data_IF_798656508146
#
_entry.id   IF_798656508146
#
_cell.length_a   1.000
_cell.length_b   1.000
_cell.length_c   1.000
_cell.angle_alpha   90.00
_cell.angle_beta   90.00
_cell.angle_gamma   90.00
#
_symmetry.space_group_name_H-M   'P 1'
#
loop_
_entity.id
_entity.type
_entity.pdbx_description
1 polymer ?
#
# COMPACT_ATOMS: atom_id res chain seq x y z
N UNK A 1 9.50 35.17 -18.87
CA UNK A 1 7.83 34.32 -18.08
C UNK A 1 8.08 33.35 -18.05
N UNK A 2 8.59 32.34 -17.24
CA UNK A 2 9.11 31.31 -16.42
C UNK A 2 7.43 30.15 -16.96
N UNK A 3 7.67 29.29 -17.97
CA UNK A 3 6.12 28.25 -17.93
C UNK A 3 5.74 27.17 -16.83
N UNK A 4 6.50 27.64 -15.10
CA UNK A 4 6.85 26.67 -13.72
C UNK A 4 5.68 26.92 -13.30
N UNK A 5 4.51 27.57 -13.43
CA UNK A 5 4.07 28.42 -12.19
C UNK A 5 2.19 27.65 -12.17
N UNK A 6 2.03 26.16 -12.83
CA UNK A 6 0.94 25.44 -12.84
C UNK A 6 1.53 24.27 -12.25
N UNK A 7 2.49 23.43 -12.88
CA UNK A 7 3.01 22.02 -13.16
C UNK A 7 3.46 21.91 -10.93
N UNK A 8 3.94 23.00 -10.38
CA UNK A 8 3.94 21.95 -9.02
C UNK A 8 2.88 22.48 -8.73
N UNK A 9 1.36 23.08 -8.77
CA UNK A 9 0.51 22.90 -8.04
C UNK A 9 -0.40 21.59 -8.35
N UNK A 10 -0.62 21.08 -9.72
CA UNK A 10 -0.77 19.94 -10.28
C UNK A 10 -0.51 18.62 -9.44
N UNK A 11 1.01 18.74 -9.20
CA UNK A 11 2.06 18.14 -9.25
C UNK A 11 1.67 17.86 -7.40
N UNK A 12 1.70 18.89 -6.68
CA UNK A 12 1.30 18.51 -4.82
C UNK A 12 0.23 18.27 -4.64
N UNK A 13 -1.05 18.87 -5.54
CA UNK A 13 -2.38 18.34 -5.42
C UNK A 13 -2.36 16.64 -5.33
N UNK A 14 -1.85 16.24 -6.89
CA UNK A 14 -1.83 14.77 -7.19
C UNK A 14 -1.09 14.09 -6.27
N UNK A 15 0.22 14.55 -6.00
CA UNK A 15 0.90 13.95 -3.82
C UNK A 15 -0.35 13.91 -2.86
N UNK A 16 -0.57 14.73 -2.80
CA UNK A 16 -1.94 15.28 -1.10
C UNK A 16 -2.87 14.05 -1.65
N UNK A 17 -3.71 13.92 -2.66
CA UNK A 17 -4.81 12.73 -3.47
C UNK A 17 -3.65 10.85 -3.28
N UNK A 18 -2.75 11.01 -3.75
CA UNK A 18 -2.04 9.55 -3.48
C UNK A 18 -1.91 9.43 -2.52
N UNK A 19 -1.07 11.01 -1.47
CA UNK A 19 -0.88 10.38 0.11
C UNK A 19 -2.19 10.12 0.94
N UNK A 20 -3.20 10.79 0.18
CA UNK A 20 -4.46 10.67 1.37
C UNK A 20 -4.96 9.08 1.12
N UNK A 21 -4.65 8.86 -0.57
CA UNK A 21 -5.66 7.61 -0.82
C UNK A 21 -5.08 6.55 -0.56
N UNK A 22 -3.53 6.37 -0.40
CA UNK A 22 -2.40 5.60 0.01
C UNK A 22 -2.74 5.15 1.36
N UNK A 23 -3.12 6.26 2.69
CA UNK A 23 -3.71 6.23 3.76
C UNK A 23 -4.86 5.24 3.98
N UNK A 24 -5.83 5.69 3.26
CA UNK A 24 -7.27 5.18 3.64
C UNK A 24 -7.36 3.92 2.77
N UNK A 25 -6.85 3.53 1.91
CA UNK A 25 -6.62 2.18 0.88
C UNK A 25 -6.53 1.11 1.43
N UNK A 26 -5.57 1.06 2.03
CA UNK A 26 -5.26 0.37 3.13
C UNK A 26 -6.28 -0.19 4.57
N UNK A 27 -6.88 0.62 5.03
CA UNK A 27 -7.49 0.57 6.16
C UNK A 27 -8.69 -0.02 5.59
N UNK A 28 -9.17 0.34 4.69
CA UNK A 28 -10.28 0.10 3.78
C UNK A 28 -10.48 -1.56 3.43
N UNK A 29 -9.46 -2.27 2.42
CA UNK A 29 -8.92 -2.88 1.96
C UNK A 29 -8.85 -3.85 2.91
N UNK A 30 -8.65 -3.73 4.26
CA UNK A 30 -7.99 -4.89 5.23
C UNK A 30 -9.51 -4.97 6.12
N UNK A 31 -9.97 -3.95 6.16
CA UNK A 31 -11.98 -4.32 6.97
C UNK A 31 -12.76 -5.02 5.76
N UNK A 32 -12.61 -4.80 4.15
CA UNK A 32 -13.57 -5.33 3.36
C UNK A 32 -13.21 -6.23 2.56
N UNK A 33 -11.79 -6.22 2.05
CA UNK A 33 -11.51 -7.10 0.96
C UNK A 33 -10.90 -8.37 1.65
N UNK A 34 -9.58 -8.23 2.49
CA UNK A 34 -9.28 -9.18 3.21
C UNK A 34 -10.45 -10.03 3.70
N UNK A 35 -11.31 -9.73 4.44
CA UNK A 35 -12.44 -10.76 5.45
C UNK A 35 -13.39 -11.13 4.13
N UNK A 36 -13.50 -10.44 3.24
CA UNK A 36 -14.57 -10.98 2.23
C UNK A 36 -14.37 -12.35 1.51
N UNK A 37 -12.81 -12.11 1.34
CA UNK A 37 -12.15 -13.63 0.90
C UNK A 37 -11.87 -14.49 1.32
N UNK A 38 -11.43 -14.29 2.98
CA UNK A 38 -11.58 -15.27 3.86
C UNK A 38 -12.89 -15.64 4.29
N UNK A 39 -14.27 -14.73 3.81
CA UNK A 39 -15.07 -15.70 3.55
C UNK A 39 -15.43 -16.47 3.03
N UNK A 40 -15.35 -15.93 1.46
CA UNK A 40 -15.68 -16.81 0.41
C UNK A 40 -14.24 -18.48 0.42
N UNK A 41 -13.26 -18.32 0.76
CA UNK A 41 -12.77 -19.43 1.08
C UNK A 41 -13.16 -20.31 1.64
N UNK A 42 -13.34 -20.07 3.16
CA UNK A 42 -13.83 -20.56 4.25
C UNK A 42 -15.40 -21.81 3.90
N UNK A 43 -16.44 -20.67 3.14
CA UNK A 43 -17.60 -20.88 3.52
C UNK A 43 -18.40 -21.54 2.31
N UNK A 44 -17.24 -21.39 1.09
CA UNK A 44 -17.88 -21.54 -0.22
C UNK A 44 -16.76 -22.51 -0.76
N UNK A 45 -15.96 -22.82 -0.11
CA UNK A 45 -14.77 -23.24 -0.74
C UNK A 45 -14.99 -25.04 -0.49
N UNK A 46 -16.00 -25.95 -0.17
CA UNK A 46 -15.91 -27.21 -0.15
C UNK A 46 -15.80 -28.34 -1.86
N UNK A 47 -16.03 -27.29 -3.24
CA UNK A 47 -15.61 -27.67 -4.33
C UNK A 47 -13.59 -27.56 -4.23
N UNK A 48 -12.94 -27.50 -3.39
CA UNK A 48 -11.43 -27.13 -3.59
C UNK A 48 -10.90 -28.14 -2.32
N UNK A 49 -9.86 -28.14 -2.56
CA UNK A 49 -8.43 -29.27 -2.00
C UNK A 49 -8.40 -28.40 -1.12
N UNK A 50 -8.06 -29.20 0.47
CA UNK A 50 -7.64 -28.45 1.57
C UNK A 50 -6.51 -27.88 1.28
N UNK A 51 -5.27 -28.33 0.92
CA UNK A 51 -4.04 -28.12 0.61
C UNK A 51 -4.00 -26.64 -0.37
N UNK A 52 -4.70 -26.53 -1.04
CA UNK A 52 -4.76 -25.14 -1.74
C UNK A 52 -5.45 -24.47 -1.53
N UNK A 53 -6.57 -24.73 -0.59
CA UNK A 53 -6.98 -23.72 0.35
C UNK A 53 -6.35 -23.13 1.53
N UNK A 54 -5.04 -24.51 2.17
CA UNK A 54 -4.66 -23.29 2.81
C UNK A 54 -3.42 -22.63 2.49
N UNK A 55 -2.69 -22.74 0.88
CA UNK A 55 -2.06 -21.87 0.33
C UNK A 55 -2.73 -20.60 0.17
N UNK A 56 -3.86 -21.06 -0.23
CA UNK A 56 -4.15 -19.02 -0.54
C UNK A 56 -5.03 -18.51 0.99
N UNK A 57 -4.49 -19.02 1.85
CA UNK A 57 -5.15 -18.44 3.01
C UNK A 57 -3.76 -17.72 3.73
N UNK A 58 -2.82 -18.10 3.15
CA UNK A 58 -1.11 -18.05 3.80
C UNK A 58 -1.22 -16.82 2.93
N UNK A 59 -1.74 -16.91 1.57
CA UNK A 59 -1.25 -15.83 0.31
C UNK A 59 -2.07 -14.85 0.30
N UNK A 60 -3.18 -14.68 1.05
CA UNK A 60 -3.86 -13.71 1.56
C UNK A 60 -3.60 -12.84 2.90
N UNK A 61 -3.09 -13.55 3.87
CA UNK A 61 -2.24 -12.82 4.95
C UNK A 61 -1.08 -12.05 4.32
N UNK A 62 -0.04 -12.90 3.67
CA UNK A 62 0.86 -12.09 3.07
C UNK A 62 0.64 -11.17 2.48
N UNK A 63 -0.24 -11.08 1.45
CA UNK A 63 -0.49 -9.69 1.10
C UNK A 63 -1.06 -8.51 1.86
N UNK A 64 -1.69 -8.93 2.92
CA UNK A 64 -2.29 -8.03 4.01
C UNK A 64 -0.91 -7.47 4.54
N UNK A 65 0.25 -8.85 4.88
CA UNK A 65 1.16 -8.31 5.90
C UNK A 65 2.17 -7.20 4.87
N UNK A 66 2.08 -7.63 3.82
CA UNK A 66 3.03 -6.39 2.48
C UNK A 66 2.11 -5.08 2.46
N UNK A 67 0.40 -4.76 2.02
CA UNK A 67 0.07 -3.61 2.15
C UNK A 67 0.39 -2.98 3.35
N UNK A 68 0.19 -3.62 4.59
CA UNK A 68 0.55 -2.83 5.68
C UNK A 68 2.06 -2.26 5.35
N UNK A 69 2.80 -3.22 5.14
CA UNK A 69 4.40 -2.74 5.41
C UNK A 69 4.60 -1.38 4.39
N UNK A 70 4.49 -1.65 3.19
CA UNK A 70 4.36 -1.03 2.26
C UNK A 70 3.70 0.78 2.48
N UNK A 71 2.25 0.52 2.93
CA UNK A 71 1.65 1.94 2.81
C UNK A 71 1.74 2.39 4.09
N UNK A 72 1.81 1.76 5.41
CA UNK A 72 1.77 2.65 7.07
C UNK A 72 3.54 2.68 7.16
N UNK A 73 4.61 1.41 7.18
CA UNK A 73 5.71 1.52 7.73
C UNK A 73 6.81 1.62 6.76
N UNK A 74 6.71 1.72 5.58
CA UNK A 74 7.74 2.28 4.55
C UNK A 74 6.89 3.21 4.28
N UNK A 75 6.07 3.47 3.24
CA UNK A 75 4.86 4.79 2.83
C UNK A 75 5.91 5.52 1.44
N UNK A 76 6.81 4.24 0.75
CA UNK A 76 7.26 4.91 -0.03
C UNK A 76 6.34 5.59 -1.46
N UNK A 77 6.62 6.38 -1.48
CA UNK A 77 5.77 7.74 -2.88
C UNK A 77 7.51 7.31 -4.05
N UNK A 78 6.94 6.92 -5.05
CA UNK A 78 7.92 7.19 -6.39
C UNK A 78 7.34 8.89 -6.98
N UNK A 79 8.42 9.97 -6.85
CA UNK A 79 7.97 11.31 -6.92
C UNK A 79 8.26 11.29 -8.91
N UNK A 80 7.46 10.99 -9.34
CA UNK A 80 7.60 11.12 -10.81
C UNK A 80 7.91 12.98 -11.31
N UNK A 81 8.70 13.34 -11.97
CA UNK A 81 9.74 12.72 -12.86
C UNK A 81 10.84 12.71 -12.36
N UNK A 82 11.75 12.59 -11.36
CA UNK A 82 12.75 12.84 -10.85
C UNK A 82 13.44 11.33 -10.21
N UNK A 83 12.85 10.41 -10.65
CA UNK A 83 13.03 8.99 -10.29
C UNK A 83 13.32 8.82 -8.68
N UNK A 84 13.21 9.76 -8.00
CA UNK A 84 13.21 10.18 -6.54
C UNK A 84 12.28 9.60 -5.67
N UNK A 85 12.66 8.12 -5.12
CA UNK A 85 11.53 7.34 -4.01
C UNK A 85 11.91 8.52 -2.49
N UNK A 86 10.90 9.05 -2.40
CA UNK A 86 10.72 9.81 -0.91
C UNK A 86 9.28 8.60 -0.20
N UNK A 87 10.33 8.45 0.90
CA UNK A 87 9.73 7.53 2.23
C UNK A 87 9.18 8.56 3.15
N UNK A 88 8.36 7.93 3.62
CA UNK A 88 7.40 9.32 4.87
C UNK A 88 7.07 8.35 5.87
N UNK A 89 7.10 6.68 5.59
CA UNK A 89 6.11 5.66 6.45
C UNK A 89 6.56 5.91 7.97
N UNK A 90 6.10 5.50 8.93
CA UNK A 90 6.37 5.15 10.59
C UNK A 90 7.96 5.14 10.77
N UNK A 91 8.84 4.00 9.98
CA UNK A 91 9.91 3.90 10.28
C UNK A 91 10.87 4.70 9.86
N UNK A 92 10.94 5.61 8.84
CA UNK A 92 11.35 7.17 8.88
C UNK A 92 10.98 8.24 9.99
N UNK A 93 9.57 8.37 10.55
CA UNK A 93 9.14 8.40 12.08
C UNK A 93 10.29 8.11 13.05
N UNK A 94 10.11 7.25 13.18
CA UNK A 94 11.18 6.14 14.48
C UNK A 94 12.66 6.91 14.02
N UNK A 95 12.92 7.23 13.10
CA UNK A 95 14.44 7.72 12.98
C UNK A 95 15.49 7.05 11.93
N UNK A 96 15.05 5.73 11.53
CA UNK A 96 15.61 4.75 10.52
C UNK A 96 15.95 5.45 9.21
N UNK A 97 17.47 5.59 8.70
CA UNK A 97 17.88 5.81 8.24
C UNK A 97 17.00 5.51 6.39
N UNK A 98 16.85 6.43 5.47
CA UNK A 98 16.13 6.43 4.17
C UNK A 98 16.83 5.60 3.50
N UNK A 99 18.41 5.32 3.78
CA UNK A 99 19.03 4.84 2.55
C UNK A 99 18.94 3.12 2.90
N UNK A 100 18.36 2.90 4.09
CA UNK A 100 18.26 1.33 4.71
C UNK A 100 16.83 0.93 4.10
N UNK A 101 15.85 1.80 3.83
CA UNK A 101 14.31 1.65 3.39
C UNK A 101 14.11 1.77 2.23
N UNK A 102 15.19 2.04 1.28
CA UNK A 102 15.08 2.29 -0.19
C UNK A 102 16.43 1.85 -0.72
#
# INVERSE_FOLDING_TARGET
MDPQYGLAWDRDFLLDILHGTNSVLPIVSSLTIYPANFYLLIYNGPAMNWEIRAAYLINIIAHMACDWIFTIFVRANAVPPFGLFYCEGLLTRIGCSKRILM
#
